data_IF_631300768647
#
_entry.id   IF_631300768647
#
_cell.length_a   1.000
_cell.length_b   1.000
_cell.length_c   1.000
_cell.angle_alpha   90.00
_cell.angle_beta   90.00
_cell.angle_gamma   90.00
#
_symmetry.space_group_name_H-M   'P 1'
#
loop_
_entity.id
_entity.type
_entity.pdbx_description
1 polymer ?
#
# COMPACT_ATOMS: atom_id res chain seq x y z
N UNK A 1 -34.92 -52.02 -24.45
CA UNK A 1 -33.99 -51.73 -22.84
C UNK A 1 -32.77 -52.00 -23.56
N UNK A 2 -32.12 -52.47 -24.62
CA UNK A 2 -30.73 -52.37 -25.50
C UNK A 2 -30.34 -50.85 -25.69
N UNK A 3 -30.96 -49.79 -26.33
CA UNK A 3 -30.43 -49.09 -26.96
C UNK A 3 -30.03 -47.56 -25.68
N UNK A 4 -31.12 -48.00 -24.93
CA UNK A 4 -31.11 -46.38 -23.84
C UNK A 4 -29.72 -46.97 -23.01
N UNK A 5 -29.04 -48.13 -23.19
CA UNK A 5 -27.70 -48.45 -22.07
C UNK A 5 -27.16 -47.99 -23.03
N UNK A 6 -26.58 -47.97 -24.43
CA UNK A 6 -26.12 -47.36 -25.35
C UNK A 6 -25.96 -46.27 -25.51
N UNK A 7 -26.80 -45.23 -25.39
CA UNK A 7 -27.09 -43.80 -25.39
C UNK A 7 -26.37 -43.61 -24.02
N UNK A 8 -26.72 -44.09 -22.68
CA UNK A 8 -26.24 -43.93 -21.97
C UNK A 8 -24.39 -43.96 -21.47
N UNK A 9 -24.12 -45.05 -21.64
CA UNK A 9 -22.57 -45.36 -21.67
C UNK A 9 -21.88 -44.61 -22.57
N UNK A 10 -22.31 -43.76 -24.09
CA UNK A 10 -21.94 -42.56 -24.38
C UNK A 10 -21.96 -41.28 -23.82
N UNK A 11 -23.15 -40.88 -23.18
CA UNK A 11 -23.31 -39.73 -22.13
C UNK A 11 -22.25 -39.91 -21.37
N UNK A 12 -21.39 -40.91 -20.31
CA UNK A 12 -20.94 -41.07 -19.72
C UNK A 12 -19.21 -41.09 -20.21
N UNK A 13 -19.25 -41.38 -21.48
CA UNK A 13 -17.51 -41.70 -22.03
C UNK A 13 -17.59 -40.02 -22.14
N UNK A 14 -18.61 -39.12 -22.95
CA UNK A 14 -18.26 -37.87 -22.90
C UNK A 14 -18.35 -37.01 -22.09
N UNK A 15 -19.29 -37.03 -20.77
CA UNK A 15 -18.41 -36.58 -19.54
C UNK A 15 -17.36 -36.57 -18.75
N UNK A 16 -16.78 -37.99 -18.90
CA UNK A 16 -15.01 -38.56 -18.79
C UNK A 16 -14.24 -37.96 -19.35
N UNK A 17 -14.45 -37.80 -20.23
CA UNK A 17 -13.57 -36.90 -21.49
C UNK A 17 -13.22 -35.29 -21.26
N UNK A 18 -15.32 -34.48 -21.32
CA UNK A 18 -14.98 -33.41 -20.40
C UNK A 18 -14.08 -33.37 -19.37
N UNK A 19 -14.24 -34.13 -18.57
CA UNK A 19 -14.06 -34.18 -16.94
C UNK A 19 -12.02 -34.35 -17.04
N UNK A 20 -11.55 -35.18 -18.13
CA UNK A 20 -10.53 -34.86 -18.55
C UNK A 20 -9.19 -33.78 -18.96
N UNK A 21 -10.07 -33.18 -20.08
CA UNK A 21 -10.12 -32.29 -20.52
C UNK A 21 -10.16 -30.68 -19.71
N UNK A 22 -10.93 -30.81 -18.49
CA UNK A 22 -11.19 -29.99 -17.73
C UNK A 22 -9.46 -30.14 -16.40
N UNK A 23 -8.89 -30.97 -16.17
CA UNK A 23 -7.76 -31.45 -15.61
C UNK A 23 -6.60 -31.34 -16.68
N UNK A 24 -6.69 -31.18 -17.81
CA UNK A 24 -5.07 -30.84 -18.27
C UNK A 24 -5.46 -29.28 -18.51
N UNK A 25 -6.50 -28.50 -18.56
CA UNK A 25 -6.81 -27.29 -18.87
C UNK A 25 -6.58 -26.28 -17.32
N UNK A 26 -6.47 -27.59 -16.00
CA UNK A 26 -6.26 -26.56 -14.72
C UNK A 26 -4.77 -26.94 -14.72
N UNK A 27 -4.16 -28.29 -15.04
CA UNK A 27 -2.01 -28.60 -15.18
C UNK A 27 -1.63 -27.50 -16.16
N UNK A 28 -2.56 -26.63 -16.85
CA UNK A 28 -2.23 -26.13 -18.15
C UNK A 28 -2.41 -24.33 -17.60
N UNK A 29 -3.15 -24.51 -16.69
CA UNK A 29 -3.40 -23.45 -15.99
C UNK A 29 -2.61 -22.54 -15.13
N UNK A 30 -1.98 -24.44 -14.31
CA UNK A 30 -1.01 -23.63 -13.30
C UNK A 30 0.47 -23.96 -13.71
N UNK A 31 1.02 -24.59 -15.06
CA UNK A 31 1.93 -24.94 -15.57
C UNK A 31 2.18 -22.98 -16.12
N UNK A 32 0.94 -22.38 -16.61
CA UNK A 32 1.57 -21.44 -16.96
C UNK A 32 1.55 -19.93 -16.13
N UNK A 33 1.26 -20.70 -14.36
CA UNK A 33 1.87 -19.34 -13.65
C UNK A 33 3.54 -19.76 -13.39
N UNK A 34 4.24 -20.61 -14.66
CA UNK A 34 5.41 -20.88 -13.76
C UNK A 34 6.30 -19.94 -14.66
N UNK A 35 5.95 -19.56 -15.59
CA UNK A 35 6.84 -18.36 -16.69
C UNK A 35 7.76 -17.20 -15.79
N UNK A 36 8.07 -17.30 -14.57
CA UNK A 36 9.45 -16.88 -13.76
C UNK A 36 10.41 -15.66 -14.72
N UNK A 37 9.97 -14.91 -15.46
CA UNK A 37 11.23 -13.92 -16.27
C UNK A 37 12.04 -13.75 -15.27
N UNK A 38 13.67 -14.47 -15.43
CA UNK A 38 14.62 -14.28 -15.21
C UNK A 38 15.07 -12.98 -15.05
N UNK A 39 14.86 -11.90 -14.29
CA UNK A 39 15.45 -10.93 -14.48
C UNK A 39 16.80 -10.93 -13.24
N UNK A 40 18.22 -11.42 -13.98
CA UNK A 40 19.35 -11.41 -13.27
C UNK A 40 20.04 -9.81 -13.59
N UNK A 41 19.65 -9.55 -12.51
CA UNK A 41 20.50 -8.20 -12.01
C UNK A 41 21.66 -8.57 -11.44
N UNK A 42 23.02 -8.22 -12.21
CA UNK A 42 24.18 -8.27 -12.56
C UNK A 42 25.31 -7.35 -11.50
N UNK A 43 25.33 -8.58 -10.11
CA UNK A 43 25.91 -8.19 -9.35
C UNK A 43 27.01 -9.77 -8.62
N UNK A 44 28.41 -9.79 -9.35
CA UNK A 44 29.01 -11.04 -9.30
C UNK A 44 29.65 -11.60 -7.79
N UNK A 45 29.17 -12.56 -7.80
CA UNK A 45 30.54 -13.15 -7.36
C UNK A 45 29.87 -15.18 -7.13
N UNK A 46 30.55 -15.78 -8.26
CA UNK A 46 30.63 -17.07 -8.38
C UNK A 46 31.09 -17.40 -7.39
N UNK A 47 30.56 -18.33 -6.42
CA UNK A 47 31.03 -19.31 -5.40
C UNK A 47 30.40 -20.44 -4.50
N UNK A 48 30.86 -21.37 -4.48
CA UNK A 48 30.28 -22.83 -4.42
C UNK A 48 29.72 -23.02 -2.83
N UNK A 49 28.71 -23.26 -2.67
CA UNK A 49 28.15 -24.22 -1.30
C UNK A 49 26.92 -22.84 -1.02
N UNK A 50 26.04 -24.14 -1.19
CA UNK A 50 24.52 -23.63 -0.79
C UNK A 50 24.29 -23.35 0.75
N UNK A 51 24.52 -22.08 0.92
CA UNK A 51 23.99 -21.77 1.95
C UNK A 51 23.41 -19.79 1.50
N UNK A 52 22.07 -19.70 1.46
CA UNK A 52 21.44 -18.77 1.12
C UNK A 52 21.51 -17.52 2.19
N UNK A 53 22.89 -16.17 1.62
CA UNK A 53 22.80 -15.47 2.84
C UNK A 53 21.77 -14.91 3.83
N UNK A 54 21.85 -15.12 5.03
CA UNK A 54 20.59 -14.19 5.70
C UNK A 54 20.85 -13.13 5.59
N UNK A 55 20.93 -12.48 4.61
CA UNK A 55 20.97 -11.03 4.37
C UNK A 55 20.97 -10.51 3.33
N UNK A 56 20.70 -11.56 2.17
CA UNK A 56 19.90 -11.28 0.80
C UNK A 56 18.21 -10.93 0.86
N UNK A 57 17.64 -9.74 0.42
CA UNK A 57 16.49 -9.61 0.33
C UNK A 57 15.98 -11.14 -0.80
N UNK A 58 15.18 -11.57 0.11
CA UNK A 58 14.09 -12.27 -1.02
C UNK A 58 13.76 -11.68 -2.39
N UNK A 59 13.14 -12.59 -3.54
CA UNK A 59 12.79 -12.42 -4.61
C UNK A 59 11.63 -11.48 -4.82
N UNK A 60 12.44 -10.20 -4.80
CA UNK A 60 11.18 -9.20 -4.96
C UNK A 60 9.87 -9.64 -6.06
N UNK A 61 8.55 -9.42 -5.45
CA UNK A 61 7.58 -9.48 -6.48
C UNK A 61 7.11 -8.20 -7.10
N UNK A 62 6.56 -8.36 -8.23
CA UNK A 62 6.52 -6.79 -8.85
C UNK A 62 4.68 -6.99 -9.11
N UNK A 63 4.02 -6.08 -8.00
CA UNK A 63 2.87 -6.43 -8.11
C UNK A 63 1.89 -5.39 -8.77
N UNK A 64 2.67 -3.97 -9.07
CA UNK A 64 2.10 -2.67 -9.97
C UNK A 64 3.21 -2.61 -10.99
N UNK A 65 3.02 -3.06 -12.41
CA UNK A 65 3.89 -1.93 -13.49
C UNK A 65 3.13 -1.39 -14.04
N UNK A 66 3.86 0.19 -14.40
CA UNK A 66 2.93 1.40 -15.30
C UNK A 66 4.11 2.32 -15.58
N UNK A 67 4.05 2.71 -16.55
CA UNK A 67 4.09 4.19 -17.23
C UNK A 67 4.60 5.12 -16.39
N UNK A 68 3.82 5.49 -15.20
CA UNK A 68 3.59 6.23 -14.04
C UNK A 68 4.63 5.93 -12.81
N UNK A 69 5.12 4.28 -12.29
CA UNK A 69 5.73 3.72 -11.67
C UNK A 69 5.83 2.38 -11.75
N UNK A 70 6.44 1.60 -10.27
CA UNK A 70 5.83 0.74 -10.16
C UNK A 70 5.85 0.16 -8.63
N UNK A 71 5.15 -1.08 -8.04
CA UNK A 71 5.45 -1.44 -6.72
C UNK A 71 5.98 -3.08 -6.73
N UNK A 72 6.89 -3.15 -5.66
CA UNK A 72 7.28 -4.39 -5.51
C UNK A 72 7.26 -4.89 -4.01
N UNK A 73 7.34 -6.26 -4.02
CA UNK A 73 6.92 -6.71 -2.40
C UNK A 73 8.00 -7.77 -2.09
N UNK A 74 8.89 -7.74 -1.04
CA UNK A 74 9.53 -8.98 -0.46
C UNK A 74 8.82 -9.60 0.74
N UNK A 75 8.56 -10.84 0.65
CA UNK A 75 7.72 -11.47 1.50
C UNK A 75 8.51 -11.91 2.62
N UNK A 76 8.21 -11.60 3.50
CA UNK A 76 8.81 -11.56 5.07
C UNK A 76 9.58 -12.98 5.00
N UNK A 77 10.89 -13.56 5.53
CA UNK A 77 11.62 -14.88 5.50
C UNK A 77 10.33 -15.91 6.66
N UNK A 78 10.02 -16.93 6.28
CA UNK A 78 9.41 -18.27 7.04
C UNK A 78 10.51 -18.25 8.30
N UNK A 79 9.95 -18.10 9.27
CA UNK A 79 10.00 -18.50 10.40
C UNK A 79 9.28 -20.36 10.80
N UNK A 80 10.37 -21.19 10.76
CA UNK A 80 9.85 -22.52 11.91
C UNK A 80 8.59 -22.89 11.01
N UNK A 81 8.89 -22.96 9.71
CA UNK A 81 7.04 -23.21 8.90
C UNK A 81 5.95 -22.24 8.73
N UNK A 82 5.93 -21.11 9.63
CA UNK A 82 5.17 -20.25 9.78
C UNK A 82 5.90 -19.10 9.07
N UNK A 83 4.51 -18.54 7.70
CA UNK A 83 4.15 -16.90 6.85
C UNK A 83 4.87 -15.99 7.89
N UNK A 84 5.83 -15.28 7.93
CA UNK A 84 6.00 -14.31 8.70
C UNK A 84 4.89 -12.78 7.94
N UNK A 85 4.33 -12.73 9.11
CA UNK A 85 3.05 -11.71 8.07
C UNK A 85 3.42 -10.26 7.83
N UNK A 86 4.76 -9.95 8.08
CA UNK A 86 6.01 -8.77 7.44
C UNK A 86 6.16 -9.07 6.21
N UNK A 87 6.05 -8.12 5.26
CA UNK A 87 6.16 -8.03 3.98
C UNK A 87 6.85 -6.67 3.89
N UNK A 88 7.74 -6.60 2.87
CA UNK A 88 8.28 -4.73 2.40
C UNK A 88 8.09 -4.79 1.40
N UNK A 89 7.25 -3.55 0.90
CA UNK A 89 6.93 -2.84 -0.31
C UNK A 89 7.81 -1.75 -0.58
N UNK A 90 8.36 -1.30 -1.67
CA UNK A 90 8.88 -0.89 -2.69
C UNK A 90 7.93 0.08 -3.62
N UNK A 91 7.66 1.49 -3.41
CA UNK A 91 6.82 1.71 -4.08
C UNK A 91 7.78 2.92 -5.00
N UNK A 92 7.56 3.22 -6.20
CA UNK A 92 8.27 4.39 -7.06
C UNK A 92 7.26 4.74 -8.14
N UNK A 93 7.20 6.37 -7.96
CA UNK A 93 6.43 6.89 -8.67
C UNK A 93 6.97 8.42 -9.57
N UNK A 94 7.10 8.23 -10.68
CA UNK A 94 7.68 9.41 -12.09
C UNK A 94 6.69 10.68 -10.91
N UNK A 95 7.65 11.93 -11.28
CA UNK A 95 6.71 12.98 -11.54
C UNK A 95 5.27 13.22 -11.79
N UNK A 96 4.54 13.99 -11.37
CA UNK A 96 2.92 14.54 -11.85
C UNK A 96 2.50 12.91 -11.75
N UNK A 97 2.41 11.86 -11.05
CA UNK A 97 1.80 10.83 -11.03
C UNK A 97 0.92 10.63 -9.71
N UNK A 98 -0.27 10.19 -9.94
CA UNK A 98 -1.53 9.47 -9.17
C UNK A 98 -1.18 8.41 -9.00
N UNK A 99 -1.32 7.53 -7.87
CA UNK A 99 -1.83 6.50 -7.31
C UNK A 99 -2.84 6.26 -7.15
N UNK A 100 -3.79 5.52 -8.04
CA UNK A 100 -5.26 6.03 -7.96
C UNK A 100 -5.67 5.44 -6.68
N UNK A 101 -7.15 5.47 -6.07
CA UNK A 101 -7.86 5.47 -5.43
C UNK A 101 -8.08 3.69 -4.94
N UNK A 102 -7.92 3.46 -4.12
CA UNK A 102 -7.67 2.08 -3.56
C UNK A 102 -7.82 1.83 -1.82
N UNK A 103 -8.42 0.71 -1.95
CA UNK A 103 -8.10 -0.07 -0.02
C UNK A 103 -7.54 -1.33 -0.23
N UNK A 104 -6.19 -1.72 0.77
CA UNK A 104 -5.66 -3.04 0.71
C UNK A 104 -6.18 -3.58 2.25
N UNK A 105 -6.18 -4.98 1.89
CA UNK A 105 -6.29 -5.77 3.20
C UNK A 105 -5.20 -6.09 4.23
N UNK A 106 -4.11 -4.90 4.76
CA UNK A 106 -3.09 -4.91 5.31
C UNK A 106 -2.83 -3.27 5.67
N UNK A 107 -2.33 -3.47 7.27
CA UNK A 107 -1.75 -2.50 7.64
C UNK A 107 -0.95 -2.05 6.94
N UNK A 108 -0.47 -0.60 6.88
CA UNK A 108 0.43 0.26 5.86
C UNK A 108 1.12 0.94 7.09
N UNK A 109 2.80 0.49 6.94
CA UNK A 109 3.51 1.61 7.47
C UNK A 109 4.31 2.70 6.23
N UNK A 110 4.19 3.49 6.13
CA UNK A 110 4.81 3.91 4.95
C UNK A 110 5.74 5.39 5.48
N UNK A 111 7.04 4.98 4.86
CA UNK A 111 8.25 5.57 5.41
C UNK A 111 8.97 6.60 3.84
N UNK A 112 8.81 7.61 3.85
CA UNK A 112 9.34 8.18 2.26
C UNK A 112 10.95 8.60 2.51
N UNK A 113 11.32 7.78 1.44
CA UNK A 113 12.78 7.58 1.58
C UNK A 113 13.73 9.16 0.90
N UNK A 114 12.45 9.48 -0.01
CA UNK A 114 12.82 10.42 -1.02
C UNK A 114 11.87 11.01 -1.90
N UNK A 115 11.74 12.45 -2.34
CA UNK A 115 10.17 12.96 -3.19
C UNK A 115 9.69 13.42 -1.84
N UNK A 116 8.37 14.10 -2.44
CA UNK A 116 7.45 14.65 -1.46
C UNK A 116 5.79 13.77 -2.02
N UNK A 117 4.92 13.80 -1.33
CA UNK A 117 3.81 13.18 -1.71
C UNK A 117 2.76 13.48 -1.34
N UNK A 118 1.32 13.54 -1.65
CA UNK A 118 0.42 14.08 -1.10
C UNK A 118 -0.36 13.02 -0.82
N UNK A 119 -0.77 12.51 0.12
CA UNK A 119 -1.23 11.03 0.89
C UNK A 119 -2.79 11.46 1.50
N UNK A 120 -4.03 10.71 0.87
CA UNK A 120 -5.14 11.38 1.29
C UNK A 120 -5.45 9.55 1.47
N UNK A 121 -6.44 9.80 2.62
CA UNK A 121 -7.09 8.42 3.05
C UNK A 121 -8.23 8.51 3.90
N UNK A 122 -9.02 7.45 4.34
CA UNK A 122 -10.13 7.36 5.20
C UNK A 122 -9.62 7.24 6.60
N UNK A 123 -10.32 8.00 7.31
CA UNK A 123 -9.63 7.83 8.91
C UNK A 123 -11.33 8.47 9.78
N UNK A 124 -11.32 7.45 10.16
CA UNK A 124 -12.88 7.56 11.48
C UNK A 124 -14.03 7.86 10.57
N UNK A 125 -15.11 7.32 8.77
CA UNK A 125 -15.44 7.88 8.19
C UNK A 125 -15.47 9.39 7.43
N UNK A 126 -14.11 10.07 7.82
CA UNK A 126 -13.50 11.18 6.65
C UNK A 126 -12.26 11.21 6.43
N UNK A 127 -12.41 12.14 5.33
CA UNK A 127 -11.18 11.92 4.37
C UNK A 127 -10.39 12.99 4.82
N UNK A 128 -9.10 12.57 5.06
CA UNK A 128 -7.58 13.31 5.55
C UNK A 128 -6.83 13.84 4.51
N UNK A 129 -6.14 14.23 4.40
CA UNK A 129 -4.80 14.75 3.35
C UNK A 129 -3.57 15.31 3.89
N UNK A 130 -2.72 14.33 3.72
CA UNK A 130 -0.91 14.90 4.66
C UNK A 130 -0.47 15.05 3.23
N UNK A 131 0.34 16.15 3.57
CA UNK A 131 1.59 16.16 2.58
C UNK A 131 3.08 15.64 3.48
N UNK A 132 3.24 14.79 2.79
CA UNK A 132 4.65 14.02 3.09
C UNK A 132 6.03 13.96 2.86
N UNK A 133 6.52 14.95 3.52
CA UNK A 133 8.43 14.80 3.10
C UNK A 133 9.03 13.64 3.27
N UNK A 134 10.31 13.97 2.89
CA UNK A 134 11.87 13.14 3.08
C UNK A 134 11.53 12.45 4.39
N UNK A 135 11.67 11.55 5.37
CA UNK A 135 11.63 11.30 6.41
C UNK A 135 10.61 11.14 6.94
N UNK A 136 9.17 11.39 6.36
CA UNK A 136 8.03 10.67 7.51
C UNK A 136 7.22 10.34 7.32
N UNK A 137 6.82 9.14 8.43
CA UNK A 137 6.45 8.22 8.56
C UNK A 137 4.91 8.50 8.42
N UNK A 138 4.12 7.41 8.11
CA UNK A 138 2.83 7.48 8.64
C UNK A 138 1.85 6.38 8.29
N UNK A 139 1.23 6.37 8.74
CA UNK A 139 0.33 5.12 9.35
C UNK A 139 -1.31 4.92 8.09
N UNK A 140 -1.47 3.76 7.20
CA UNK A 140 -2.65 3.67 6.94
C UNK A 140 -2.95 2.48 7.50
N UNK A 141 -4.55 2.58 8.08
CA UNK A 141 -5.37 0.95 8.56
C UNK A 141 -5.60 0.29 7.21
N UNK A 142 -5.90 -1.29 7.51
CA UNK A 142 -6.43 -2.05 6.63
C UNK A 142 -7.92 -1.59 6.46
N UNK A 143 -8.56 -1.82 5.01
CA UNK A 143 -9.62 -1.21 4.27
C UNK A 143 -9.85 0.20 4.55
N UNK A 144 -8.80 1.01 5.43
CA UNK A 144 -8.96 2.54 4.56
C UNK A 144 -8.67 2.36 2.71
N UNK A 145 -9.54 3.76 2.08
CA UNK A 145 -9.30 3.58 1.35
C UNK A 145 -7.94 5.02 1.17
N UNK A 146 -7.52 5.35 0.51
CA UNK A 146 -6.30 5.92 0.05
C UNK A 146 -5.43 6.06 -1.62
N UNK A 147 -4.98 7.05 -2.19
CA UNK A 147 -4.43 7.50 -2.84
C UNK A 147 -3.23 8.22 -2.48
N UNK A 148 -2.30 8.49 -3.69
CA UNK A 148 -0.67 8.89 -3.48
C UNK A 148 -0.82 9.57 -4.44
N UNK A 149 -0.34 10.87 -4.51
CA UNK A 149 0.13 12.13 -5.72
C UNK A 149 1.58 12.27 -5.32
N UNK A 150 2.23 11.72 -6.70
CA UNK A 150 3.77 12.72 -6.48
C UNK A 150 3.71 13.87 -6.74
N UNK A 151 3.96 15.04 -6.04
CA UNK A 151 3.47 16.41 -6.38
C UNK A 151 4.85 17.05 -6.80
N UNK A 152 6.31 15.87 -6.72
CA UNK A 152 7.52 16.45 -6.74
C UNK A 152 7.77 16.96 -8.20
N UNK A 153 8.39 18.30 -7.95
CA UNK A 153 8.84 19.22 -9.38
C UNK A 153 9.99 18.09 -10.36
N UNK A 154 9.79 17.47 -11.43
CA UNK A 154 10.64 16.36 -11.89
C UNK A 154 11.68 15.61 -10.74
N UNK A 155 11.14 15.01 -9.55
CA UNK A 155 12.00 14.39 -8.43
C UNK A 155 10.61 12.82 -8.64
N UNK A 156 11.55 12.06 -8.73
CA UNK A 156 10.76 10.82 -8.68
C UNK A 156 10.55 10.39 -6.95
N UNK A 157 9.25 9.75 -6.43
CA UNK A 157 8.75 9.34 -5.30
C UNK A 157 9.59 8.53 -5.28
N UNK A 158 10.48 7.78 -3.87
CA UNK A 158 10.39 6.57 -3.57
C UNK A 158 10.09 6.72 -2.10
N UNK A 159 8.60 5.37 -1.48
CA UNK A 159 8.57 5.29 -0.45
C UNK A 159 8.76 3.54 -0.22
N UNK A 160 9.02 3.40 0.62
CA UNK A 160 9.19 2.06 1.81
C UNK A 160 8.25 1.70 2.33
N UNK A 161 7.77 0.56 2.55
CA UNK A 161 6.15 0.73 3.65
C UNK A 161 6.84 -1.28 4.18
N UNK A 162 6.27 -0.59 5.24
CA UNK A 162 5.47 -2.49 5.77
C UNK A 162 4.33 -2.22 5.99
N UNK A 163 4.15 -3.95 5.52
CA UNK A 163 2.72 -5.01 5.39
C UNK A 163 2.54 -5.41 5.80
N UNK A 164 2.09 -5.43 6.87
CA UNK A 164 0.98 -6.60 8.01
C UNK A 164 0.14 -7.35 7.46
N UNK A 165 0.45 -8.44 6.94
CA UNK A 165 -0.83 -9.40 6.14
C UNK A 165 -0.87 -10.33 7.53
N UNK A 166 -0.72 -10.32 8.66
CA UNK A 166 -1.19 -11.38 9.53
C UNK A 166 -2.98 -11.67 9.10
N UNK A 167 -3.89 -10.37 8.79
CA UNK A 167 -5.12 -10.63 8.49
C UNK A 167 -5.39 -10.93 7.04
N UNK A 168 -4.72 -10.60 6.48
CA UNK A 168 -5.16 -11.03 4.85
C UNK A 168 -5.76 -12.12 4.26
N UNK A 169 -6.56 -11.70 3.23
CA UNK A 169 -7.12 -12.64 2.92
C UNK A 169 -6.37 -13.63 1.59
N UNK A 170 -5.46 -13.18 1.04
CA UNK A 170 -5.27 -13.69 -0.25
C UNK A 170 -3.62 -14.69 0.11
N UNK A 171 -3.78 -15.67 -0.81
CA UNK A 171 -2.35 -16.15 -0.99
C UNK A 171 -1.25 -15.56 -1.41
N UNK A 172 -1.46 -13.93 -1.82
CA UNK A 172 -0.55 -12.90 -2.42
C UNK A 172 0.18 -12.01 -1.30
N UNK A 173 0.86 -11.43 -1.87
CA UNK A 173 1.27 -10.88 -0.80
C UNK A 173 0.64 -9.36 0.05
N UNK A 174 -0.62 -9.34 -0.90
CA UNK A 174 -1.52 -8.33 0.07
C UNK A 174 -2.61 -8.13 -1.02
N UNK A 175 -3.88 -7.65 -0.87
CA UNK A 175 -4.35 -7.85 -1.88
C UNK A 175 -5.54 -6.49 -2.19
N UNK A 176 -5.04 -5.72 -3.39
CA UNK A 176 -5.92 -4.21 -3.69
C UNK A 176 -7.14 -4.10 -3.93
N UNK A 177 -7.94 -3.70 -3.54
CA UNK A 177 -9.06 -3.37 -3.86
C UNK A 177 -8.90 -1.73 -4.91
N UNK A 178 -9.45 -1.58 -5.33
CA UNK A 178 -9.74 -0.32 -6.75
C UNK A 178 -10.41 0.20 -6.40
N UNK A 179 -10.74 1.23 -6.13
CA UNK A 179 -11.70 1.98 -5.92
C UNK A 179 -11.95 2.87 -7.66
N UNK A 180 -11.39 3.90 -7.49
CA UNK A 180 -10.99 4.42 -8.88
C UNK A 180 -10.53 3.59 -10.17
N UNK A 181 -10.84 2.62 -10.33
CA UNK A 181 -10.56 1.56 -11.59
C UNK A 181 -11.27 1.49 -12.72
N UNK A 182 -11.59 0.61 -13.91
CA UNK A 182 -12.00 0.83 -14.57
C UNK A 182 -11.69 -0.64 -15.39
N UNK A 183 -11.14 -0.70 -16.48
CA UNK A 183 -10.95 -1.93 -17.12
C UNK A 183 -9.38 -2.47 -16.74
N UNK A 184 -8.18 -1.70 -16.17
CA UNK A 184 -7.45 -1.69 -15.45
C UNK A 184 -7.05 -0.76 -15.19
N UNK A 185 -6.60 -1.11 -13.54
CA UNK A 185 -7.04 -2.20 -12.89
C UNK A 185 -8.70 -2.17 -13.11
N UNK A 186 -9.17 -3.52 -12.25
CA UNK A 186 -10.68 -3.76 -12.32
C UNK A 186 -10.82 -2.94 -11.07
N UNK A 187 -12.08 -2.63 -10.78
CA UNK A 187 -12.64 -1.68 -9.99
C UNK A 187 -13.24 -2.77 -9.01
N UNK A 188 -13.43 -2.57 -7.64
CA UNK A 188 -14.77 -3.39 -6.80
C UNK A 188 -16.14 -3.04 -7.53
N UNK A 189 -15.85 -2.05 -7.85
CA UNK A 189 -17.72 -1.76 -8.73
C UNK A 189 -17.67 -2.83 -9.69
N UNK A 190 -17.48 -3.99 -10.15
CA UNK A 190 -17.58 -4.75 -11.50
C UNK A 190 -17.59 -6.02 -10.58
N UNK A 191 -17.38 -6.02 -9.43
CA UNK A 191 -18.19 -7.63 -8.46
C UNK A 191 -19.55 -7.12 -8.69
N UNK A 192 -20.55 -5.89 -8.94
CA UNK A 192 -21.99 -5.92 -9.17
C UNK A 192 -22.63 -5.88 -10.02
N UNK A 193 -23.99 -6.08 -10.08
CA UNK A 193 -24.65 -6.29 -11.05
C UNK A 193 -25.32 -4.88 -11.63
N UNK A 194 -25.23 -4.70 -13.24
CA UNK A 194 -25.40 -3.46 -13.81
C UNK A 194 -27.52 -2.93 -13.49
N UNK A 195 -27.73 -4.01 -12.76
CA UNK A 195 -29.19 -3.32 -11.72
C UNK A 195 -28.66 -2.20 -10.65
N UNK A 196 -28.09 -2.88 -9.84
CA UNK A 196 -27.40 -3.08 -8.39
C UNK A 196 -27.03 -1.39 -8.61
N UNK A 197 -25.79 -1.19 -9.56
CA UNK A 197 -24.93 0.05 -10.09
C UNK A 197 -26.00 1.24 -10.21
N UNK A 198 -26.73 0.77 -11.29
CA UNK A 198 -27.63 1.66 -11.75
C UNK A 198 -28.75 2.52 -10.84
N UNK A 199 -29.35 1.50 -10.10
CA UNK A 199 -30.21 2.09 -8.75
C UNK A 199 -29.38 2.62 -7.78
N UNK A 200 -28.01 1.87 -7.82
CA UNK A 200 -27.20 2.80 -6.48
C UNK A 200 -27.06 3.97 -6.88
N UNK A 201 -26.16 4.46 -8.07
CA UNK A 201 -25.63 5.70 -8.54
C UNK A 201 -26.62 6.79 -9.04
N UNK A 202 -27.93 6.23 -9.22
CA UNK A 202 -28.90 6.69 -9.70
C UNK A 202 -28.78 6.83 -11.33
N UNK A 203 -27.70 6.33 -12.47
CA UNK A 203 -27.49 6.38 -13.44
C UNK A 203 -28.37 5.92 -14.71
N UNK A 204 -27.95 6.17 -16.18
CA UNK A 204 -28.06 5.27 -17.13
C UNK A 204 -27.31 4.01 -17.04
N UNK A 205 -27.63 3.22 -17.51
CA UNK A 205 -26.74 1.92 -18.11
C UNK A 205 -25.62 2.32 -19.26
N UNK A 206 -25.85 3.03 -19.55
CA UNK A 206 -24.50 3.68 -20.83
C UNK A 206 -23.59 4.67 -20.17
N UNK A 207 -23.82 5.37 -19.24
CA UNK A 207 -23.06 6.21 -18.01
C UNK A 207 -22.22 5.33 -17.56
N UNK A 208 -22.74 3.80 -16.64
CA UNK A 208 -22.18 3.30 -16.00
C UNK A 208 -21.01 2.66 -16.68
N UNK A 209 -21.85 2.29 -18.20
CA UNK A 209 -20.31 1.35 -18.73
C UNK A 209 -19.78 2.32 -19.34
N UNK A 210 -19.48 4.01 -19.46
CA UNK A 210 -18.65 4.53 -19.65
C UNK A 210 -17.75 4.81 -18.51
N UNK A 211 -18.58 4.78 -17.65
CA UNK A 211 -17.71 5.27 -16.02
C UNK A 211 -16.77 3.76 -16.23
N UNK A 212 -17.37 2.66 -15.89
CA UNK A 212 -16.45 1.55 -15.42
C UNK A 212 -14.88 0.94 -16.70
N UNK A 213 -15.54 2.03 -18.00
CA UNK A 213 -14.18 1.28 -19.35
C UNK A 213 -13.43 2.82 -19.52
N UNK A 214 -13.42 3.88 -18.29
CA UNK A 214 -12.43 4.93 -18.27
C UNK A 214 -11.36 4.68 -18.01
N UNK A 215 -10.80 4.20 -17.22
CA UNK A 215 -10.08 4.01 -16.54
C UNK A 215 -9.08 2.93 -17.00
N UNK A 216 -7.85 2.72 -17.82
CA UNK A 216 -7.01 1.48 -18.80
C UNK A 216 -5.67 1.49 -18.70
N UNK A 217 -4.94 2.79 -17.89
CA UNK A 217 -3.58 3.32 -17.82
C UNK A 217 -2.91 2.59 -16.78
N UNK A 218 -3.25 1.46 -15.80
CA UNK A 218 -3.08 0.84 -14.55
C UNK A 218 -3.57 1.88 -13.26
N UNK A 219 -2.81 1.39 -11.55
CA UNK A 219 -2.72 1.86 -11.34
C UNK A 219 -2.51 2.75 -10.88
N UNK A 220 -0.83 3.08 -11.68
CA UNK A 220 -0.36 4.16 -11.06
C UNK A 220 -0.45 5.36 -12.78
N UNK A 221 -0.98 6.10 -12.51
CA UNK A 221 -1.60 7.20 -14.08
C UNK A 221 -1.09 8.49 -13.99
N UNK A 222 -0.10 8.99 -15.01
CA UNK A 222 0.53 10.41 -14.70
C UNK A 222 -1.03 11.77 -15.28
N UNK A 223 -1.05 12.74 -14.34
CA UNK A 223 -1.47 13.42 -14.40
C UNK A 223 -1.45 14.80 -15.00
N UNK A 224 -2.47 14.98 -15.82
CA UNK A 224 -2.85 16.45 -16.73
C UNK A 224 -2.13 17.81 -15.70
N UNK A 225 -1.75 18.62 -16.43
CA UNK A 225 -0.99 19.78 -15.46
C UNK A 225 -2.35 20.60 -15.06
N UNK A 226 -3.77 20.67 -15.80
CA UNK A 226 -4.77 20.77 -14.57
C UNK A 226 -5.07 20.20 -13.06
N UNK A 227 -5.21 18.78 -13.32
CA UNK A 227 -5.55 17.95 -12.55
C UNK A 227 -4.47 18.56 -11.66
N UNK A 228 -2.83 18.70 -11.86
CA UNK A 228 -1.70 18.49 -10.61
C UNK A 228 -1.96 19.98 -9.85
N UNK A 229 -2.20 21.38 -10.75
CA UNK A 229 -2.14 22.19 -10.11
C UNK A 229 -3.71 22.36 -9.39
N UNK A 230 -4.58 21.78 -9.46
CA UNK A 230 -5.48 21.37 -8.31
C UNK A 230 -5.10 20.94 -7.17
N UNK A 231 -4.39 19.73 -7.14
CA UNK A 231 -3.82 18.66 -5.93
C UNK A 231 -2.96 19.69 -5.94
N UNK A 232 -2.05 20.61 -5.87
CA UNK A 232 -0.91 21.34 -5.13
C UNK A 232 -2.18 22.67 -4.77
N UNK A 233 -3.36 23.13 -4.94
CA UNK A 233 -3.81 24.00 -4.10
C UNK A 233 -4.54 23.49 -2.80
N UNK A 234 -4.91 22.31 -2.80
CA UNK A 234 -5.56 21.96 -1.52
C UNK A 234 -4.31 22.07 -0.23
N UNK A 235 -3.07 22.49 -0.50
CA UNK A 235 -1.99 22.53 0.34
C UNK A 235 -2.31 23.60 1.04
N UNK A 236 -3.00 24.46 1.05
CA UNK A 236 -2.75 26.24 2.01
C UNK A 236 -3.38 26.34 3.37
N UNK A 237 -4.51 25.31 3.37
CA UNK A 237 -5.35 25.45 4.83
C UNK A 237 -4.52 24.42 6.33
N UNK A 238 -3.33 23.73 6.17
CA UNK A 238 -3.53 22.61 7.28
C UNK A 238 -1.73 22.70 8.06
N UNK A 239 -1.38 24.04 7.63
CA UNK A 239 0.11 24.52 8.06
C UNK A 239 -0.39 25.36 9.24
N UNK A 240 -1.03 25.78 10.01
CA UNK A 240 -0.98 27.10 10.70
C UNK A 240 -1.10 26.41 12.08
N UNK A 241 -1.11 25.26 12.72
CA UNK A 241 -1.23 24.70 13.99
C UNK A 241 -0.32 24.23 14.37
N UNK A 242 1.03 25.08 14.21
CA UNK A 242 1.80 24.73 15.77
C UNK A 242 1.45 25.48 17.24
N UNK A 243 0.92 24.42 17.61
CA UNK A 243 0.76 24.54 18.85
C UNK A 243 0.86 22.91 19.63
N UNK A 244 2.60 22.73 19.98
CA UNK A 244 3.22 21.49 20.97
C UNK A 244 2.11 21.82 22.25
N UNK A 245 1.06 21.24 22.60
CA UNK A 245 0.25 20.76 23.43
C UNK A 245 -1.21 19.91 23.60
N UNK A 246 -0.65 18.51 23.41
CA UNK A 246 -1.96 17.97 23.81
C UNK A 246 -1.73 16.96 24.79
N UNK A 247 -1.68 17.79 25.75
CA UNK A 247 -3.06 16.96 27.07
C UNK A 247 -4.36 16.87 26.46
N UNK A 248 -4.74 15.38 26.88
CA UNK A 248 -6.13 14.95 26.53
C UNK A 248 -7.02 15.97 27.31
N UNK A 249 -7.63 17.41 26.47
CA UNK A 249 -9.11 17.48 26.89
C UNK A 249 -9.38 18.83 26.16
N UNK A 250 -11.27 18.23 25.57
CA UNK A 250 -12.08 19.16 25.30
C UNK A 250 -11.39 20.94 24.80
N UNK A 251 -11.83 21.30 23.96
CA UNK A 251 -11.96 22.42 23.94
C UNK A 251 -13.01 23.15 22.84
N UNK A 252 -13.56 23.95 22.43
CA UNK A 252 -14.54 24.31 21.02
C UNK A 252 -13.57 25.66 20.97
N UNK A 253 -13.72 25.47 18.86
CA UNK A 253 -13.08 27.05 18.24
C UNK A 253 -13.73 26.42 17.06
N UNK A 254 -13.90 27.43 16.14
CA UNK A 254 -15.40 27.91 15.36
C UNK A 254 -14.62 27.46 14.29
N UNK A 255 -15.34 27.19 13.40
CA UNK A 255 -15.49 27.14 12.04
C UNK A 255 -14.37 26.90 10.67
N UNK A 256 -14.28 25.76 10.01
CA UNK A 256 -14.13 25.51 8.57
C UNK A 256 -14.05 24.41 8.14
N UNK A 257 -14.94 24.69 6.93
CA UNK A 257 -15.36 23.37 6.13
C UNK A 257 -14.36 22.25 5.47
N UNK A 258 -14.17 21.38 5.98
CA UNK A 258 -13.04 20.38 5.43
C UNK A 258 -13.66 19.65 4.47
N UNK A 259 -13.42 19.74 3.19
CA UNK A 259 -12.86 19.24 2.19
C UNK A 259 -13.33 17.98 1.72
N UNK A 260 -14.45 17.75 1.91
CA UNK A 260 -15.09 16.58 1.05
C UNK A 260 -15.27 16.75 -0.71
N UNK A 261 -14.25 17.83 -0.85
CA UNK A 261 -14.83 18.43 -2.38
C UNK A 261 -13.92 18.09 -3.05
N UNK A 262 -12.42 17.11 -2.79
CA UNK A 262 -11.30 17.23 -3.49
C UNK A 262 -11.35 16.03 -5.11
N UNK A 263 -12.51 14.48 -4.12
CA UNK A 263 -12.40 13.08 -4.99
C UNK A 263 -13.54 13.14 -6.08
N UNK A 264 -14.67 14.35 -5.86
CA UNK A 264 -16.14 13.71 -7.06
C UNK A 264 -15.58 14.79 -8.09
N UNK A 265 -14.80 15.87 -7.61
CA UNK A 265 -13.82 16.58 -8.73
C UNK A 265 -12.43 15.81 -9.90
N UNK A 266 -11.90 15.28 -9.13
CA UNK A 266 -10.63 14.35 -9.87
C UNK A 266 -11.50 13.44 -10.29
N UNK A 267 -12.60 12.57 -9.81
CA UNK A 267 -13.28 11.33 -10.59
C UNK A 267 -13.89 11.37 -11.56
N UNK A 268 -14.10 12.86 -12.20
CA UNK A 268 -15.07 12.90 -13.38
C UNK A 268 -16.49 12.82 -13.58
N UNK A 269 -17.01 13.18 -11.79
CA UNK A 269 -18.78 13.11 -11.77
C UNK A 269 -19.07 14.16 -11.16
N UNK A 270 -19.43 14.89 -12.52
CA UNK A 270 -20.15 16.28 -12.59
C UNK A 270 -22.08 15.83 -11.93
N UNK A 271 -22.58 15.50 -10.61
CA UNK A 271 -23.84 15.24 -10.59
C UNK A 271 -23.84 16.15 -9.21
N UNK A 272 -24.28 16.63 -8.98
CA UNK A 272 -24.80 17.51 -7.69
C UNK A 272 -25.76 16.77 -6.43
N UNK A 273 -25.64 16.18 -5.55
CA UNK A 273 -26.92 16.29 -4.44
C UNK A 273 -26.08 16.77 -3.34
N UNK A 274 -26.37 17.40 -2.28
CA UNK A 274 -26.09 17.98 -1.04
C UNK A 274 -26.67 17.00 0.17
N UNK A 275 -26.37 16.12 0.27
CA UNK A 275 -26.59 15.38 1.47
C UNK A 275 -25.65 16.29 2.86
N UNK A 276 -26.84 16.68 3.72
CA UNK A 276 -26.54 17.22 4.71
C UNK A 276 -25.72 16.50 5.45
N UNK A 277 -24.91 16.84 6.28
CA UNK A 277 -23.68 16.48 7.14
C UNK A 277 -24.35 17.18 8.43
N UNK A 278 -24.84 16.08 8.88
CA UNK A 278 -25.28 16.11 10.63
C UNK A 278 -23.63 16.09 11.54
N UNK A 279 -23.46 17.34 12.32
CA UNK A 279 -22.66 17.93 13.14
C UNK A 279 -22.07 16.32 13.91
N UNK A 280 -21.13 16.04 13.45
CA UNK A 280 -20.18 14.99 14.40
C UNK A 280 -18.90 15.49 13.98
N UNK A 281 -18.04 15.76 14.94
CA UNK A 281 -17.03 16.60 15.03
C UNK A 281 -15.98 16.29 14.67
N UNK A 282 -14.51 17.79 14.51
CA UNK A 282 -13.97 17.10 13.43
C UNK A 282 -13.14 15.86 13.83
N UNK A 283 -13.00 15.29 13.12
CA UNK A 283 -12.14 13.53 13.40
C UNK A 283 -10.96 14.77 12.79
N UNK A 284 -9.69 14.92 13.33
CA UNK A 284 -8.26 15.01 12.99
C UNK A 284 -7.40 13.92 12.96
N UNK A 285 -6.83 13.67 11.75
CA UNK A 285 -6.03 12.39 11.39
C UNK A 285 -4.54 13.16 12.20
N UNK A 286 -3.31 12.05 13.05
CA UNK A 286 -2.50 12.13 13.40
C UNK A 286 -1.92 12.70 12.04
N UNK A 287 -0.79 13.55 12.60
CA UNK A 287 0.56 14.29 12.17
C UNK A 287 1.43 12.89 11.65
N UNK A 288 1.55 13.56 10.34
CA UNK A 288 2.93 12.13 10.25
C UNK A 288 4.52 12.67 11.14
N UNK A 289 5.03 11.31 11.34
CA UNK A 289 6.12 11.67 12.13
C UNK A 289 7.20 11.49 11.36
N UNK A 290 8.33 12.77 11.32
CA UNK A 290 9.19 13.01 10.49
C UNK A 290 10.59 12.53 11.46
N UNK A 291 11.24 11.19 10.87
CA UNK A 291 12.65 10.48 11.45
C UNK A 291 13.82 11.28 11.39
N UNK A 292 13.65 12.12 10.68
CA UNK A 292 14.80 13.41 10.45
C UNK A 292 14.84 14.77 11.49
N UNK A 293 13.57 14.85 11.62
CA UNK A 293 13.25 16.18 12.99
C UNK A 293 13.61 16.12 13.97
N UNK A 294 13.69 14.38 14.23
CA UNK A 294 14.07 13.66 15.83
C UNK A 294 15.88 13.74 16.32
N UNK A 295 15.81 13.75 17.27
CA UNK A 295 17.34 13.73 18.09
C UNK A 295 17.43 12.08 18.16
N UNK A 296 18.40 12.11 17.62
CA UNK A 296 19.31 10.44 17.00
C UNK A 296 18.67 9.75 18.48
N UNK A 297 18.53 8.60 18.64
CA UNK A 297 18.75 7.69 20.00
C UNK A 297 19.98 7.33 20.81
N UNK A 298 20.58 7.18 19.16
CA UNK A 298 21.72 6.51 19.26
C UNK A 298 22.72 7.89 18.48
N UNK A 299 24.22 8.47 18.97
CA UNK A 299 24.57 8.72 17.91
C UNK A 299 25.99 8.82 18.16
N UNK A 300 27.23 8.53 17.16
CA UNK A 300 28.83 8.67 17.25
C UNK A 300 29.38 8.93 16.16
N UNK A 301 30.56 9.47 16.17
CA UNK A 301 31.53 9.29 14.91
C UNK A 301 31.36 8.52 13.99
N UNK A 302 30.96 7.44 14.10
CA UNK A 302 30.79 6.54 13.24
C UNK A 302 29.23 6.05 12.42
N UNK A 303 28.22 7.09 13.03
CA UNK A 303 26.83 6.74 12.47
C UNK A 303 25.98 7.47 13.55
N UNK A 304 24.70 7.47 13.30
CA UNK A 304 23.37 7.60 14.00
C UNK A 304 22.37 6.26 14.31
N UNK A 305 21.42 6.32 14.80
CA UNK A 305 20.04 5.43 14.60
C UNK A 305 18.77 6.27 15.23
N UNK A 306 18.12 5.91 14.97
CA UNK A 306 16.52 5.97 15.40
C UNK A 306 15.32 4.75 15.56
N UNK A 307 15.04 5.10 16.73
CA UNK A 307 14.50 3.87 16.89
C UNK A 307 12.76 4.46 17.52
N UNK A 308 11.72 4.36 16.69
CA UNK A 308 10.52 4.89 17.43
C UNK A 308 9.30 3.67 17.20
N UNK A 309 8.26 3.29 18.16
CA UNK A 309 7.70 2.57 18.75
C UNK A 309 6.02 3.48 18.42
N UNK A 310 5.32 2.23 19.87
CA UNK A 310 3.90 3.02 19.86
C UNK A 310 3.95 3.71 20.88
N UNK A 311 5.12 4.36 21.61
CA UNK A 311 5.17 5.30 22.78
C UNK A 311 5.46 6.79 22.14
N UNK A 312 6.18 6.41 21.13
CA UNK A 312 6.76 7.86 20.10
C UNK A 312 5.63 8.34 19.39
N UNK A 313 5.19 7.27 18.66
CA UNK A 313 3.54 7.25 17.78
C UNK A 313 3.18 7.01 17.83
N UNK A 314 2.06 7.26 17.91
CA UNK A 314 0.46 6.73 18.53
C UNK A 314 0.40 5.45 17.32
N UNK A 315 -0.47 6.12 16.27
CA UNK A 315 -0.47 5.29 15.06
C UNK A 315 -0.19 4.04 14.94
N UNK A 316 0.99 3.60 15.81
CA UNK A 316 1.83 2.54 15.65
C UNK A 316 1.55 1.58 16.41
N UNK A 317 0.68 2.04 17.29
CA UNK A 317 0.15 0.87 18.40
C UNK A 317 -0.52 -0.26 18.02
N UNK A 318 -1.65 0.38 16.42
CA UNK A 318 -2.07 -0.52 15.92
C UNK A 318 -2.12 -1.84 15.45
N UNK A 319 -0.49 -1.38 14.78
CA UNK A 319 0.02 -2.30 13.70
C UNK A 319 1.02 -3.40 14.59
N UNK A 320 1.53 -2.83 16.07
CA UNK A 320 2.87 -3.54 16.34
C UNK A 320 3.93 -3.64 15.98
N UNK A 321 4.09 -2.45 15.02
CA UNK A 321 5.84 -2.20 14.35
C UNK A 321 5.94 -1.05 15.09
N UNK A 322 7.60 -1.53 15.21
CA UNK A 322 8.53 -0.25 15.53
C UNK A 322 9.08 -0.18 14.14
N UNK A 323 9.58 0.94 13.78
CA UNK A 323 10.05 1.69 13.01
C UNK A 323 11.92 1.85 13.36
N UNK A 324 12.97 1.28 12.36
CA UNK A 324 14.18 1.70 12.96
C UNK A 324 15.11 2.06 11.79
N UNK A 325 15.24 3.45 11.86
CA UNK A 325 16.16 3.38 10.63
C UNK A 325 17.85 4.16 11.67
N UNK A 326 18.60 3.78 10.33
CA UNK A 326 20.39 3.61 10.76
C UNK A 326 20.75 4.29 9.67
N UNK A 327 22.04 5.38 9.77
CA UNK A 327 22.68 6.10 9.57
C UNK A 327 24.42 5.37 9.52
N UNK A 328 25.42 4.97 8.84
CA UNK A 328 26.60 4.31 8.98
C UNK A 328 27.32 5.36 7.84
N UNK A 329 28.26 5.57 8.59
CA UNK A 329 29.52 6.16 7.59
C UNK A 329 30.23 4.96 7.31
N UNK A 330 31.19 5.15 5.83
CA UNK A 330 31.46 4.14 5.13
C UNK A 330 32.63 3.79 5.46
N UNK A 331 32.66 2.29 5.69
CA UNK A 331 33.68 1.75 6.41
C UNK A 331 33.12 1.00 8.12
N UNK A 332 32.04 2.03 8.58
CA UNK A 332 31.72 1.51 9.51
C UNK A 332 31.11 0.43 9.52
N UNK A 333 30.65 -0.26 10.87
CA UNK A 333 30.17 -1.49 11.43
C UNK A 333 29.23 -1.05 12.26
N UNK A 334 27.33 -1.94 12.69
CA UNK A 334 27.01 -2.05 13.75
C UNK A 334 27.72 -2.92 14.49
N UNK A 335 27.46 -2.51 15.68
CA UNK A 335 27.91 -3.57 16.80
C UNK A 335 27.06 -4.78 16.42
N UNK A 336 27.60 -5.97 16.70
CA UNK A 336 26.16 -6.99 17.12
C UNK A 336 25.98 -6.54 18.32
N UNK A 337 24.27 -6.78 18.26
CA UNK A 337 23.19 -6.30 19.18
C UNK A 337 22.46 -7.45 19.15
N UNK A 338 21.68 -7.37 20.09
CA UNK A 338 20.09 -8.21 20.14
C UNK A 338 19.01 -7.18 20.57
N UNK A 339 17.87 -7.21 20.34
CA UNK A 339 16.74 -6.15 20.39
C UNK A 339 16.06 -7.09 21.34
N UNK A 340 15.61 -6.88 23.18
CA UNK A 340 15.07 -7.49 23.43
C UNK A 340 13.57 -7.19 22.98
N UNK A 341 12.67 -8.07 23.08
CA UNK A 341 11.17 -8.30 23.35
C UNK A 341 10.61 -7.99 24.51
N UNK A 342 9.87 -6.96 24.07
CA UNK A 342 9.26 -6.65 25.64
C UNK A 342 8.36 -7.72 26.04
N UNK A 343 8.01 -8.30 27.15
CA UNK A 343 7.21 -9.61 28.31
C UNK A 343 5.47 -9.50 27.77
N UNK A 344 4.99 -8.26 27.19
CA UNK A 344 3.56 -8.84 27.02
C UNK A 344 3.13 -7.98 25.26
N UNK A 345 2.88 -9.32 25.00
CA UNK A 345 1.21 -10.27 25.48
C UNK A 345 1.37 -11.67 25.14
N UNK A 346 0.63 -11.95 26.32
CA UNK A 346 0.42 -13.77 26.05
C UNK A 346 -0.70 -13.53 24.98
N UNK A 347 -0.89 -13.64 23.86
CA UNK A 347 -1.43 -14.18 22.61
C UNK A 347 -0.85 -14.36 21.56
N UNK A 348 -0.70 -15.86 21.53
CA UNK A 348 -0.04 -17.02 20.58
C UNK A 348 -1.01 -16.83 19.43
N UNK A 349 -0.36 -16.04 18.39
CA UNK A 349 -0.92 -16.27 16.81
C UNK A 349 0.17 -15.31 16.62
N UNK A 350 0.75 -14.17 16.64
CA UNK A 350 1.70 -13.36 15.27
C UNK A 350 2.90 -12.50 16.29
N UNK A 351 4.32 -12.80 16.17
CA UNK A 351 5.39 -12.30 16.61
C UNK A 351 5.40 -11.07 15.67
N UNK A 352 5.29 -9.92 16.71
CA UNK A 352 5.48 -8.75 16.34
C UNK A 352 6.95 -8.37 15.32
N UNK A 353 6.88 -8.42 14.28
CA UNK A 353 7.53 -7.67 13.23
C UNK A 353 7.86 -6.34 13.42
N UNK A 354 9.35 -6.47 13.37
CA UNK A 354 9.96 -5.33 13.74
C UNK A 354 10.39 -4.93 11.90
N UNK A 355 10.29 -3.82 11.00
CA UNK A 355 10.69 -3.88 9.90
C UNK A 355 11.94 -2.68 9.88
N UNK A 356 12.99 -3.41 10.17
CA UNK A 356 14.27 -2.47 10.00
C UNK A 356 14.81 -1.86 8.61
N UNK A 357 14.64 -0.78 8.43
CA UNK A 357 15.51 0.14 7.24
C UNK A 357 16.26 0.30 7.61
N UNK A 358 17.77 0.16 6.46
CA UNK A 358 18.48 0.07 6.52
C UNK A 358 19.26 0.96 4.67
N UNK A 359 18.88 2.37 4.96
CA UNK A 359 19.97 3.16 4.06
C UNK A 359 21.34 3.64 3.61
N UNK A 360 21.90 2.64 3.26
CA UNK A 360 23.27 2.96 2.77
C UNK A 360 23.50 4.32 1.72
N UNK A 361 23.79 5.28 2.70
CA UNK A 361 23.71 6.70 1.66
C UNK A 361 25.63 6.74 1.35
N UNK A 362 25.99 6.04 1.09
CA UNK A 362 27.21 5.78 0.48
C UNK A 362 27.51 7.08 -0.55
N UNK A 363 27.97 8.35 0.19
CA UNK A 363 28.65 9.59 -0.63
C UNK A 363 29.92 8.85 -1.10
N UNK A 364 30.04 8.18 -2.22
CA UNK A 364 31.91 8.50 -2.61
C UNK A 364 32.07 10.23 -2.39
N UNK A 365 32.87 10.41 -2.02
CA UNK A 365 33.80 11.86 -2.50
C UNK A 365 34.85 11.43 -3.41
#
# INVERSE_FOLDING_TARGET
MGEVNEALKLVMVLLLLLASLCFVGVKGYVEELQDEEVVKERGGDEGEGGRRGLFMLGKAKKVVETAGGEVRVVSGLRWKGDPNPMHIGFISMEPNTLFIPQYIDSDLVLFVKSGEAKVGWIYKDKMVEKHLKKGDVNVISAGSAFYVVNTGEGQKLHVICSIDTSESIGHGPYESFFVGGGRYPTSVLAGFDTRTLTAAFNISSEELAMLMRSQRSGPIIYMNSEQMDQSKKSYIDDDDDDDDNVDDDEDDGEDEDGTAFSWRKMLGGGGGDRTRETERGRVRAPHAYNLYAEKPSFENSYGWSIAIDEHDYAPLKHTGVGVYLVNLTAGSMMAPHLNPRPPSTASCSAAPARSRWCSPTARRR
#
